data_IF_516070522501
#
_entry.id   IF_516070522501
#
_cell.length_a   1.000
_cell.length_b   1.000
_cell.length_c   1.000
_cell.angle_alpha   90.00
_cell.angle_beta   90.00
_cell.angle_gamma   90.00
#
_symmetry.space_group_name_H-M   'P 1'
#
loop_
_entity.id
_entity.type
_entity.pdbx_description
1 polymer ?
#
# COMPACT_ATOMS: atom_id res chain seq x y z
N UNK A 1 -23.97 15.15 -0.43
CA UNK A 1 -24.83 15.52 -0.10
C UNK A 1 -26.14 15.40 0.01
N UNK A 2 -27.11 15.81 -0.75
CA UNK A 2 -28.02 15.41 -1.66
C UNK A 2 -28.59 14.09 -1.83
N UNK A 3 -27.59 12.73 -2.41
CA UNK A 3 -27.91 11.06 -2.11
C UNK A 3 -27.90 11.07 -0.78
N UNK A 4 -26.89 11.44 0.01
CA UNK A 4 -26.50 10.89 1.30
C UNK A 4 -27.84 10.71 2.12
N UNK A 5 -28.75 12.12 2.56
CA UNK A 5 -29.53 12.01 3.08
C UNK A 5 -30.98 11.08 2.70
N UNK A 6 -30.81 10.95 1.42
CA UNK A 6 -32.10 10.11 0.82
C UNK A 6 -31.93 9.27 1.43
N UNK A 7 -31.15 8.40 1.62
CA UNK A 7 -31.03 6.83 2.19
C UNK A 7 -31.54 6.60 3.44
N UNK A 8 -31.10 7.34 4.18
CA UNK A 8 -31.38 7.25 5.50
C UNK A 8 -32.34 7.93 6.28
N UNK A 9 -33.49 9.30 5.13
CA UNK A 9 -34.48 9.70 5.54
C UNK A 9 -35.54 8.38 5.46
N UNK A 10 -34.97 7.68 3.71
CA UNK A 10 -35.70 6.41 3.68
C UNK A 10 -35.68 5.69 4.79
N UNK A 11 -34.54 5.28 5.47
CA UNK A 11 -34.51 4.20 6.57
C UNK A 11 -35.70 4.87 8.07
N UNK A 12 -35.62 6.14 8.25
CA UNK A 12 -36.33 6.66 9.46
C UNK A 12 -37.94 6.83 8.97
N UNK A 13 -38.33 7.22 6.97
CA UNK A 13 -39.13 6.95 7.00
C UNK A 13 -40.37 5.26 7.46
N UNK A 14 -39.16 4.11 6.87
CA UNK A 14 -39.54 2.65 6.69
C UNK A 14 -39.68 2.40 8.18
N UNK A 15 -39.00 2.43 9.22
CA UNK A 15 -38.89 2.42 10.74
C UNK A 15 -40.07 2.73 11.46
N UNK A 16 -40.71 3.97 11.11
CA UNK A 16 -41.97 4.45 11.70
C UNK A 16 -43.03 3.24 11.17
N UNK A 17 -42.83 2.62 10.83
CA UNK A 17 -43.79 1.90 10.35
C UNK A 17 -43.92 0.18 10.77
N UNK A 18 -42.62 -0.13 10.16
CA UNK A 18 -42.17 -1.67 9.66
C UNK A 18 -40.93 -1.70 10.82
N UNK A 19 -40.87 -2.88 11.49
CA UNK A 19 -40.22 -3.63 12.23
C UNK A 19 -38.68 -3.43 11.28
N UNK A 20 -37.80 -2.81 11.73
CA UNK A 20 -36.11 -2.69 11.27
C UNK A 20 -35.15 -3.13 11.49
N UNK A 21 -34.47 -3.85 10.76
CA UNK A 21 -33.57 -4.69 11.15
C UNK A 21 -32.48 -3.56 11.49
N UNK A 22 -31.78 -3.14 12.03
CA UNK A 22 -30.72 -1.92 12.02
C UNK A 22 -29.24 -2.55 12.15
N UNK A 23 -29.43 -4.00 12.77
CA UNK A 23 -28.36 -4.74 12.69
C UNK A 23 -27.95 -4.56 11.17
N UNK A 24 -28.73 -5.37 10.65
CA UNK A 24 -28.40 -5.72 8.81
C UNK A 24 -28.11 -4.69 8.48
N UNK A 25 -29.01 -3.49 8.58
CA UNK A 25 -28.97 -2.67 7.96
C UNK A 25 -27.42 -2.01 7.93
N UNK A 26 -26.54 -1.72 9.53
CA UNK A 26 -25.38 -1.08 9.10
C UNK A 26 -24.18 -2.12 8.79
N UNK A 27 -24.81 -3.49 8.45
CA UNK A 27 -23.88 -4.56 7.58
C UNK A 27 -23.85 -3.83 6.30
N UNK A 28 -24.38 -3.14 5.59
CA UNK A 28 -24.48 -2.92 4.44
C UNK A 28 -23.85 -1.37 3.95
N UNK A 29 -22.80 -1.75 2.77
CA UNK A 29 -22.27 -0.85 2.56
C UNK A 29 -23.89 0.28 1.21
N UNK A 30 -23.99 1.78 1.57
CA UNK A 30 -23.76 2.76 1.19
C UNK A 30 -24.56 2.13 -0.79
N UNK A 31 -23.01 2.33 -0.64
CA UNK A 31 -22.59 1.91 -2.69
C UNK A 31 -22.15 0.53 -2.78
N UNK A 32 -21.98 0.10 -3.58
CA UNK A 32 -21.05 -1.09 -4.21
C UNK A 32 -19.54 -0.68 -3.81
N UNK A 33 -19.07 0.47 -2.70
CA UNK A 33 -17.85 0.70 -2.51
C UNK A 33 -18.00 1.25 -1.26
N UNK A 34 -17.28 1.00 0.01
CA UNK A 34 -17.07 1.51 0.97
C UNK A 34 -16.51 3.34 0.65
N UNK A 35 -17.39 4.32 1.58
CA UNK A 35 -16.35 5.15 1.14
C UNK A 35 -15.88 5.75 2.10
N UNK A 36 -15.11 5.09 3.29
CA UNK A 36 -14.33 4.84 4.32
C UNK A 36 -13.23 4.51 3.19
N UNK A 37 -13.28 3.21 2.61
CA UNK A 37 -12.13 3.02 1.86
C UNK A 37 -11.53 3.62 0.72
N UNK A 38 -12.93 4.08 -0.14
CA UNK A 38 -12.83 4.19 -1.19
C UNK A 38 -13.09 6.10 -2.26
N UNK A 39 -12.39 6.09 -3.34
CA UNK A 39 -12.28 7.46 -3.70
C UNK A 39 -13.35 7.08 -4.76
N UNK A 40 -14.54 7.11 -4.93
CA UNK A 40 -15.35 6.83 -5.87
C UNK A 40 -15.26 5.61 -6.71
N UNK A 41 -15.29 4.76 -5.75
CA UNK A 41 -15.01 3.32 -6.46
C UNK A 41 -13.22 3.13 -6.77
N UNK A 42 -12.60 4.09 -6.69
CA UNK A 42 -10.66 3.64 -6.39
C UNK A 42 -10.49 3.56 -5.49
N UNK A 43 -9.54 2.57 -6.01
CA UNK A 43 -8.05 3.11 -4.53
C UNK A 43 -8.59 4.45 -3.51
N UNK A 44 -8.36 4.53 -2.68
CA UNK A 44 -8.25 6.22 -1.57
C UNK A 44 -6.75 6.24 -1.46
N UNK A 45 -5.73 6.58 -1.95
CA UNK A 45 -4.21 6.11 -2.23
C UNK A 45 -3.82 7.60 -1.20
N UNK A 46 -2.79 6.92 -0.19
CA UNK A 46 -2.09 7.83 0.83
C UNK A 46 -1.38 9.37 0.28
N UNK A 47 -1.37 10.37 0.82
CA UNK A 47 -0.79 11.75 0.12
C UNK A 47 0.37 12.07 0.69
N UNK A 48 0.72 11.06 2.16
CA UNK A 48 1.86 11.19 3.06
C UNK A 48 1.98 10.65 3.77
N UNK A 49 3.05 9.61 2.84
CA UNK A 49 3.28 7.86 3.26
C UNK A 49 4.50 8.44 4.26
N UNK A 50 4.98 9.03 4.44
CA UNK A 50 6.44 9.85 4.90
C UNK A 50 6.17 10.34 6.15
N UNK A 51 5.17 10.70 6.46
CA UNK A 51 4.40 10.93 7.91
C UNK A 51 4.89 9.91 8.97
N UNK A 52 5.21 8.52 8.88
CA UNK A 52 4.96 7.61 9.34
C UNK A 52 6.83 7.21 9.99
N UNK A 53 7.39 7.74 8.71
CA UNK A 53 9.12 8.18 9.11
C UNK A 53 9.04 8.89 10.64
N UNK A 54 8.49 10.18 10.32
CA UNK A 54 8.50 11.15 11.96
C UNK A 54 7.69 10.13 13.24
N UNK A 55 6.87 9.22 12.88
CA UNK A 55 6.40 8.75 13.97
C UNK A 55 6.72 7.49 14.96
N UNK A 56 8.44 6.57 13.85
CA UNK A 56 9.49 6.02 14.37
C UNK A 56 10.87 6.35 14.26
N UNK A 57 11.15 7.91 14.16
CA UNK A 57 12.12 8.35 14.19
C UNK A 57 12.34 8.26 15.42
N UNK A 58 13.74 8.15 16.22
CA UNK A 58 14.34 8.16 17.55
C UNK A 58 14.42 9.35 17.84
N UNK A 59 14.54 10.02 19.16
CA UNK A 59 15.17 10.84 19.47
C UNK A 59 16.54 11.35 19.52
N UNK A 60 17.21 10.47 19.72
CA UNK A 60 18.73 10.45 18.92
C UNK A 60 19.37 9.22 18.10
N UNK A 61 19.95 9.77 17.39
CA UNK A 61 20.30 9.01 16.19
C UNK A 61 22.23 9.45 16.33
N UNK A 62 22.77 8.40 16.34
CA UNK A 62 24.34 8.40 15.99
C UNK A 62 24.47 9.52 14.52
N UNK A 63 25.93 9.87 14.50
CA UNK A 63 26.58 10.19 12.90
C UNK A 63 26.93 8.97 12.36
N UNK A 64 26.25 9.28 10.79
CA UNK A 64 27.05 8.04 10.22
C UNK A 64 27.89 8.36 9.61
N UNK A 65 28.40 6.84 9.38
CA UNK A 65 30.14 6.58 9.16
C UNK A 65 30.49 7.10 7.97
N UNK A 66 31.77 7.76 7.97
CA UNK A 66 32.26 8.19 6.61
C UNK A 66 32.68 7.21 5.19
N UNK A 67 32.35 5.97 5.86
CA UNK A 67 33.08 5.19 4.96
C UNK A 67 31.63 3.62 5.10
N UNK A 68 31.33 3.17 4.15
CA UNK A 68 30.08 1.95 3.93
C UNK A 68 30.54 0.74 3.35
N UNK A 69 30.58 -0.59 4.06
CA UNK A 69 30.83 -1.50 3.48
C UNK A 69 30.59 -1.72 2.09
N UNK A 70 29.20 -1.60 1.78
CA UNK A 70 28.02 -1.49 0.88
C UNK A 70 27.21 -0.44 0.69
N UNK A 71 27.13 -0.01 -0.25
CA UNK A 71 25.88 1.08 -0.86
C UNK A 71 24.52 0.63 -1.97
N UNK A 72 23.69 0.37 -1.30
CA UNK A 72 22.16 -0.16 -1.90
C UNK A 72 21.41 1.23 -2.44
N UNK A 73 21.31 1.53 -3.79
CA UNK A 73 20.29 2.73 -4.20
C UNK A 73 19.26 2.03 -5.18
N UNK A 74 17.92 2.43 -4.69
CA UNK A 74 17.16 3.00 -5.33
C UNK A 74 17.44 3.45 -6.71
N UNK A 75 17.19 2.35 -7.51
CA UNK A 75 17.73 3.31 -8.84
C UNK A 75 16.87 4.35 -9.60
N UNK A 76 15.38 3.97 -9.45
CA UNK A 76 14.71 4.71 -10.01
C UNK A 76 14.55 6.35 -9.29
N UNK A 77 14.68 6.21 -7.92
CA UNK A 77 15.10 7.70 -7.13
C UNK A 77 16.16 8.22 -7.72
N UNK A 78 17.52 7.71 -7.46
CA UNK A 78 18.45 8.18 -8.04
C UNK A 78 18.37 8.75 -9.40
N UNK A 79 17.89 8.42 -10.21
CA UNK A 79 17.66 8.37 -12.19
C UNK A 79 16.88 9.87 -11.37
N UNK A 80 15.96 10.02 -11.02
CA UNK A 80 15.29 11.16 -10.75
C UNK A 80 16.13 12.10 -9.85
N UNK A 81 16.85 12.02 -8.90
CA UNK A 81 17.70 12.84 -8.37
C UNK A 81 18.83 13.44 -8.89
N UNK A 82 19.51 12.93 -9.77
CA UNK A 82 21.15 13.30 -10.66
C UNK A 82 20.48 14.19 -11.65
N UNK A 83 21.28 15.25 -11.78
CA UNK A 83 21.15 16.30 -12.92
C UNK A 83 21.41 16.22 -14.33
N UNK A 84 20.95 16.11 -14.95
CA UNK A 84 20.66 16.53 -16.77
C UNK A 84 21.99 16.97 -17.23
N UNK A 85 22.33 16.59 -17.88
CA UNK A 85 23.60 17.22 -19.01
C UNK A 85 22.41 18.22 -19.68
N UNK A 86 22.68 19.29 -20.15
CA UNK A 86 22.10 20.04 -21.26
C UNK A 86 22.52 19.48 -22.75
N UNK A 87 20.76 18.75 -23.79
CA UNK A 87 21.52 18.82 -24.54
C UNK A 87 22.13 17.80 -25.20
N UNK A 88 22.11 16.08 -24.19
CA UNK A 88 22.59 15.54 -24.35
C UNK A 88 21.94 13.87 -24.85
N UNK A 89 22.46 13.02 -25.57
CA UNK A 89 22.57 11.49 -25.37
C UNK A 89 21.93 11.11 -24.17
N UNK A 90 21.46 9.82 -24.56
CA UNK A 90 21.18 8.46 -23.54
C UNK A 90 22.77 8.30 -23.19
N UNK A 91 23.72 7.93 -24.28
CA UNK A 91 25.04 7.24 -24.01
C UNK A 91 25.66 8.05 -23.34
N UNK A 92 25.53 9.68 -23.87
CA UNK A 92 26.42 10.79 -23.05
C UNK A 92 26.14 10.99 -21.34
N UNK A 93 24.55 11.05 -21.02
CA UNK A 93 24.48 10.95 -19.65
C UNK A 93 24.85 9.63 -19.36
N UNK A 94 24.79 8.23 -19.78
CA UNK A 94 25.72 7.12 -18.91
C UNK A 94 27.10 7.68 -18.49
N UNK A 95 27.61 8.52 -19.77
CA UNK A 95 29.42 8.12 -19.68
C UNK A 95 29.89 9.05 -18.92
N UNK A 96 28.45 10.73 -18.30
CA UNK A 96 29.12 11.66 -17.98
C UNK A 96 28.49 11.95 -16.82
N UNK A 97 27.45 11.35 -16.51
CA UNK A 97 26.67 11.78 -15.38
C UNK A 97 26.26 10.47 -14.74
N UNK A 98 26.28 9.35 -15.03
CA UNK A 98 25.39 7.97 -14.03
C UNK A 98 26.90 7.11 -13.73
N UNK A 99 27.58 6.98 -14.78
CA UNK A 99 28.84 5.96 -14.46
C UNK A 99 29.81 7.05 -13.33
N UNK A 100 30.52 8.36 -13.82
CA UNK A 100 30.78 8.65 -13.33
C UNK A 100 30.18 9.32 -11.55
N UNK A 101 29.04 9.43 -11.13
CA UNK A 101 27.87 9.01 -9.93
C UNK A 101 28.60 7.72 -9.34
N UNK A 102 28.54 6.67 -10.06
CA UNK A 102 28.85 5.22 -9.27
C UNK A 102 30.16 4.88 -8.88
N UNK A 103 30.88 6.22 -9.90
CA UNK A 103 32.04 5.76 -8.80
C UNK A 103 32.73 6.29 -7.75
N UNK A 104 32.34 7.66 -7.95
CA UNK A 104 32.23 8.95 -6.99
C UNK A 104 31.59 7.74 -5.15
N UNK A 105 30.26 6.86 -5.51
CA UNK A 105 30.09 6.41 -4.48
C UNK A 105 30.74 5.36 -4.15
N UNK A 106 31.71 4.31 -5.19
CA UNK A 106 32.55 3.98 -4.34
C UNK A 106 33.67 4.24 -4.21
N UNK A 107 34.02 5.64 -3.89
CA UNK A 107 35.37 6.26 -3.12
C UNK A 107 34.92 5.70 -1.67
N UNK A 108 33.91 5.88 -1.09
CA UNK A 108 33.61 5.95 0.23
C UNK A 108 32.54 4.58 0.71
N UNK A 109 33.29 3.50 -0.81
CA UNK A 109 32.47 1.47 -0.37
C UNK A 109 33.35 1.22 -1.12
N UNK A 110 32.93 -0.26 -0.84
CA UNK A 110 34.18 -1.52 -1.78
C UNK A 110 33.20 -1.67 -2.47
N UNK A 111 31.48 -2.23 -1.79
CA UNK A 111 30.81 -2.48 -3.10
C UNK A 111 28.93 -1.40 -3.09
N UNK A 112 28.88 -1.45 -4.47
CA UNK A 112 27.59 -0.50 -4.89
C UNK A 112 26.39 -1.74 -5.21
N UNK A 113 25.38 -2.08 -5.12
CA UNK A 113 24.07 -2.07 -5.81
C UNK A 113 23.26 -1.07 -6.27
N UNK A 114 22.56 -1.23 -7.29
CA UNK A 114 22.00 -0.47 -8.27
C UNK A 114 20.26 -1.54 -8.82
N UNK A 115 19.47 -0.88 -7.99
CA UNK A 115 18.19 -1.89 -7.87
C UNK A 115 17.02 -0.55 -8.58
N UNK A 116 16.76 -1.35 -9.67
CA UNK A 116 15.46 -1.18 -10.88
C UNK A 116 14.16 -2.43 -10.34
N UNK A 117 13.37 -1.35 -10.68
CA UNK A 117 11.60 -1.88 -10.77
C UNK A 117 11.44 -2.59 -12.19
N UNK A 118 10.79 -3.52 -12.12
CA UNK A 118 10.59 -4.48 -13.35
C UNK A 118 9.08 -3.72 -13.18
N UNK A 119 8.41 -4.14 -14.53
CA UNK A 119 7.53 -3.97 -15.01
C UNK A 119 6.36 -4.63 -15.96
N UNK A 120 5.36 -5.96 -14.88
CA UNK A 120 4.74 -5.85 -15.58
C UNK A 120 3.46 -5.60 -16.20
N UNK A 121 2.95 -6.02 -16.83
CA UNK A 121 1.76 -5.58 -17.76
C UNK A 121 0.65 -6.07 -16.70
N UNK A 122 -0.01 -7.39 -16.22
CA UNK A 122 -0.85 -7.93 -15.35
C UNK A 122 -0.47 -8.11 -14.16
N UNK A 123 0.49 -6.86 -13.21
CA UNK A 123 0.33 -6.47 -11.30
C UNK A 123 -0.46 -5.60 -11.26
N UNK A 124 -0.64 -5.65 -9.65
CA UNK A 124 -1.12 -4.42 -9.28
C UNK A 124 -1.55 -3.76 -9.31
N UNK A 125 0.01 -3.00 -9.69
CA UNK A 125 0.90 -1.97 -9.30
C UNK A 125 0.88 -1.76 -11.03
N UNK A 126 0.32 -2.57 -12.07
CA UNK A 126 0.57 -1.16 -13.65
C UNK A 126 -0.78 -1.19 -13.30
N UNK A 127 -2.00 -1.49 -13.11
CA UNK A 127 -3.58 -0.77 -12.76
C UNK A 127 -3.25 0.35 -11.85
N UNK A 128 -2.67 0.30 -11.06
CA UNK A 128 -2.30 1.82 -10.43
C UNK A 128 -1.58 2.97 -11.03
N UNK A 129 -0.55 2.47 -12.01
CA UNK A 129 0.15 3.07 -12.96
C UNK A 129 -0.33 3.57 -13.94
N UNK A 130 -1.58 2.65 -14.90
CA UNK A 130 -2.11 3.31 -15.96
C UNK A 130 -3.42 4.08 -15.68
N UNK A 131 -3.19 4.34 -14.33
CA UNK A 131 -4.48 5.72 -13.97
C UNK A 131 -3.36 7.04 -13.89
N UNK A 132 -2.18 7.00 -14.05
CA UNK A 132 -1.06 8.29 -13.78
C UNK A 132 -1.27 9.10 -15.26
N UNK A 133 -1.06 10.21 -15.24
CA UNK A 133 -0.66 10.78 -16.68
C UNK A 133 -0.04 9.97 -17.84
N UNK A 134 -0.79 10.16 -18.96
CA UNK A 134 0.00 9.44 -20.16
C UNK A 134 1.60 10.24 -20.58
N UNK A 135 2.53 9.12 -19.83
CA UNK A 135 3.76 9.33 -20.69
C UNK A 135 4.16 9.64 -22.16
N UNK A 136 5.03 10.05 -22.37
CA UNK A 136 5.62 10.33 -24.07
C UNK A 136 6.09 8.83 -23.93
N UNK A 137 6.14 8.27 -25.05
CA UNK A 137 6.84 7.49 -25.62
C UNK A 137 7.99 7.56 -26.48
N UNK A 138 9.24 7.54 -25.88
CA UNK A 138 10.66 7.60 -26.69
C UNK A 138 11.69 6.82 -26.64
N UNK A 139 12.30 5.84 -27.78
CA UNK A 139 12.85 4.64 -27.66
C UNK A 139 13.97 5.32 -27.08
N UNK A 140 14.68 4.40 -26.34
CA UNK A 140 16.16 4.76 -25.93
C UNK A 140 17.30 4.15 -26.37
N UNK A 141 18.50 4.63 -27.04
CA UNK A 141 19.31 3.82 -27.25
C UNK A 141 20.27 4.86 -27.09
N UNK A 142 21.71 4.75 -27.09
CA UNK A 142 22.71 5.50 -26.90
C UNK A 142 22.73 7.00 -27.69
N UNK A 143 22.33 6.43 -28.79
CA UNK A 143 22.39 8.05 -30.39
C UNK A 143 21.39 9.13 -29.76
N UNK A 144 20.26 8.11 -29.09
CA UNK A 144 18.98 9.09 -29.23
C UNK A 144 18.94 10.57 -28.49
N UNK A 145 18.41 11.30 -28.40
CA UNK A 145 18.84 12.31 -27.72
C UNK A 145 17.85 12.18 -26.12
N UNK A 146 18.01 12.75 -25.12
CA UNK A 146 17.50 12.97 -24.05
C UNK A 146 16.24 13.54 -24.30
N UNK A 147 15.05 13.21 -23.75
CA UNK A 147 13.60 13.78 -23.68
C UNK A 147 13.61 15.57 -22.47
N UNK A 148 12.81 16.24 -23.79
CA UNK A 148 13.01 16.91 -22.85
C UNK A 148 12.28 17.41 -21.67
N UNK A 149 11.38 16.98 -21.56
CA UNK A 149 10.43 16.42 -20.38
C UNK A 149 10.87 15.18 -19.76
N UNK A 150 12.06 15.15 -18.67
CA UNK A 150 12.32 13.69 -18.83
C UNK A 150 11.07 13.17 -17.45
N UNK A 151 10.43 13.67 -16.82
CA UNK A 151 9.27 13.37 -15.79
C UNK A 151 8.42 13.07 -16.66
N UNK A 152 8.20 13.21 -18.14
CA UNK A 152 6.59 12.64 -18.91
C UNK A 152 7.73 11.76 -19.57
N UNK A 153 8.64 11.38 -19.03
CA UNK A 153 9.64 10.25 -20.28
C UNK A 153 9.29 9.15 -19.76
N UNK A 154 9.56 9.33 -18.14
CA UNK A 154 9.68 8.21 -16.98
C UNK A 154 8.42 8.09 -16.54
N UNK A 155 6.86 8.54 -16.75
CA UNK A 155 5.79 8.16 -16.85
C UNK A 155 5.52 6.96 -17.57
N UNK A 156 6.32 6.77 -18.73
CA UNK A 156 6.05 5.55 -18.92
C UNK A 156 7.06 4.05 -18.86
N UNK A 157 6.45 3.37 -18.74
CA UNK A 157 7.09 1.96 -18.46
C UNK A 157 8.01 1.34 -19.43
N UNK A 158 7.24 1.46 -20.55
CA UNK A 158 8.40 0.68 -21.27
C UNK A 158 9.51 2.01 -21.35
N UNK A 159 9.62 3.28 -21.44
CA UNK A 159 10.61 4.27 -21.29
C UNK A 159 11.63 3.66 -20.21
N UNK A 160 10.97 3.40 -18.92
CA UNK A 160 11.72 3.31 -17.94
C UNK A 160 12.52 1.94 -18.01
N UNK A 161 11.95 0.76 -18.49
CA UNK A 161 12.45 -0.70 -19.28
C UNK A 161 13.49 -0.30 -20.02
N UNK A 162 13.63 0.24 -20.98
CA UNK A 162 14.71 0.47 -22.16
C UNK A 162 15.86 1.42 -21.24
N UNK A 163 15.79 2.05 -20.62
CA UNK A 163 16.42 3.18 -19.95
C UNK A 163 17.35 2.57 -18.49
N UNK A 164 16.36 1.45 -18.32
CA UNK A 164 17.35 0.86 -17.12
C UNK A 164 18.15 -0.75 -17.84
N UNK A 165 17.63 -1.03 -18.73
CA UNK A 165 18.46 -1.80 -19.39
C UNK A 165 19.52 -1.38 -20.13
N UNK A 166 19.45 0.03 -20.66
CA UNK A 166 20.73 0.79 -21.37
C UNK A 166 21.87 0.57 -20.38
N UNK A 167 21.23 1.48 -19.23
CA UNK A 167 22.11 1.61 -17.86
C UNK A 167 22.63 0.98 -17.18
N UNK A 168 22.04 -0.64 -16.99
CA UNK A 168 22.61 -1.44 -16.42
C UNK A 168 23.62 -2.25 -17.32
N UNK A 169 23.70 -2.41 -18.35
CA UNK A 169 24.33 -2.08 -19.40
C UNK A 169 25.92 -1.80 -19.63
N UNK A 170 25.84 -0.56 -19.30
CA UNK A 170 26.80 0.56 -19.44
C UNK A 170 27.27 0.65 -18.23
N UNK A 171 26.74 0.74 -17.23
CA UNK A 171 27.80 0.08 -16.11
C UNK A 171 28.17 -1.24 -15.65
N UNK A 172 28.00 -2.01 -16.29
CA UNK A 172 28.20 -3.66 -16.01
C UNK A 172 29.54 -3.79 -16.78
N UNK A 173 29.54 -2.82 -17.89
CA UNK A 173 30.84 -2.97 -18.83
C UNK A 173 31.67 -2.10 -18.61
N UNK A 174 31.54 -0.65 -17.79
CA UNK A 174 32.60 0.46 -17.52
C UNK A 174 33.64 -0.78 -16.59
N UNK A 175 34.76 -0.46 -16.57
CA UNK A 175 36.10 -0.69 -15.76
C UNK A 175 36.15 0.35 -14.67
N UNK A 176 36.15 0.02 -13.37
CA UNK A 176 35.82 0.40 -12.34
C UNK A 176 37.83 0.02 -11.63
N UNK A 177 37.64 1.09 -10.64
CA UNK A 177 38.90 0.58 -9.77
C UNK A 177 38.99 -1.14 -9.52
N UNK A 178 40.59 -1.07 -9.44
CA UNK A 178 40.51 -2.51 -8.62
C UNK A 178 39.86 -2.94 -7.01
N UNK A 179 39.37 -3.78 -6.84
CA UNK A 179 38.36 -4.37 -5.94
C UNK A 179 37.55 -3.32 -5.45
N UNK A 180 36.83 -2.98 -6.36
CA UNK A 180 35.07 -1.64 -6.40
C UNK A 180 34.17 -2.87 -7.51
N UNK A 181 33.57 -3.28 -6.61
CA UNK A 181 32.06 -4.33 -6.95
C UNK A 181 31.03 -3.42 -7.51
N UNK A 182 30.80 -3.33 -8.34
CA UNK A 182 29.10 -2.98 -8.72
C UNK A 182 27.99 -4.38 -8.97
N UNK A 183 27.00 -4.20 -8.40
CA UNK A 183 26.16 -4.89 -8.82
C UNK A 183 24.76 -4.19 -9.18
N UNK A 184 23.91 -3.87 -10.72
CA UNK A 184 23.48 -3.86 -11.09
C UNK A 184 21.90 -4.46 -11.92
N UNK A 185 20.64 -4.52 -11.17
CA UNK A 185 19.73 -5.49 -11.51
C UNK A 185 19.63 -5.21 -13.24
N UNK A 186 18.69 -6.29 -13.75
CA UNK A 186 18.64 -6.50 -15.15
C UNK A 186 17.65 -7.61 -15.45
N UNK A 187 16.33 -6.94 -15.40
CA UNK A 187 15.17 -8.55 -15.38
C UNK A 187 15.40 -8.49 -13.85
N UNK A 188 15.28 -10.52 -14.14
CA UNK A 188 15.59 -10.95 -13.33
C UNK A 188 16.94 -11.27 -12.48
N UNK A 189 18.10 -11.08 -13.33
CA UNK A 189 19.15 -11.38 -13.30
C UNK A 189 20.11 -9.83 -12.84
N UNK A 190 20.94 -9.90 -12.46
CA UNK A 190 22.12 -9.03 -11.62
C UNK A 190 23.60 -9.11 -12.43
N UNK A 191 23.49 -8.02 -13.10
CA UNK A 191 25.10 -7.96 -13.29
C UNK A 191 25.92 -7.12 -12.41
N UNK A 192 27.19 -7.84 -12.98
CA UNK A 192 28.13 -7.12 -11.97
C UNK A 192 29.21 -6.74 -13.23
N UNK A 193 30.22 -5.78 -12.68
CA UNK A 193 31.47 -5.43 -13.32
C UNK A 193 32.43 -6.48 -13.45
N UNK A 194 32.38 -7.62 -12.40
CA UNK A 194 33.62 -8.16 -12.30
C UNK A 194 32.83 -10.03 -12.72
N UNK A 195 33.28 -10.65 -13.58
CA UNK A 195 33.00 -11.99 -13.83
C UNK A 195 33.23 -13.38 -12.25
N UNK A 196 31.95 -13.75 -12.31
CA UNK A 196 31.61 -14.85 -11.57
C UNK A 196 31.27 -14.12 -10.02
N UNK A 197 30.59 -12.57 -10.30
CA UNK A 197 30.27 -12.05 -8.68
C UNK A 197 28.52 -12.13 -9.40
N UNK A 198 28.31 -13.23 -8.76
CA UNK A 198 26.86 -13.08 -9.09
C UNK A 198 25.73 -13.25 -7.89
N UNK A 199 24.61 -13.11 -8.40
CA UNK A 199 23.47 -13.23 -7.66
C UNK A 199 22.23 -13.98 -7.52
N UNK A 200 21.45 -14.27 -6.86
CA UNK A 200 20.53 -15.36 -7.34
C UNK A 200 19.49 -14.49 -8.08
N UNK A 201 19.29 -15.29 -9.24
CA UNK A 201 17.69 -14.14 -9.97
C UNK A 201 16.38 -14.49 -8.80
N UNK A 202 15.88 -13.41 -9.06
CA UNK A 202 15.32 -12.83 -8.44
C UNK A 202 13.18 -12.43 -9.38
N UNK A 203 12.57 -13.17 -8.67
CA UNK A 203 10.73 -12.66 -8.47
C UNK A 203 10.17 -11.06 -8.53
N UNK A 204 11.14 -10.87 -7.87
CA UNK A 204 10.49 -9.33 -7.15
C UNK A 204 10.33 -7.91 -8.29
N UNK A 205 9.18 -7.65 -8.17
CA UNK A 205 8.24 -7.14 -9.06
C UNK A 205 9.09 -5.58 -9.10
N UNK A 206 9.09 -4.85 -7.62
CA UNK A 206 9.64 -3.46 -7.29
C UNK A 206 10.62 -3.50 -6.55
N UNK A 207 11.62 -2.06 -6.80
CA UNK A 207 12.93 -1.97 -6.00
C UNK A 207 13.12 -2.17 -5.07
N UNK A 208 11.60 -2.03 -4.05
CA UNK A 208 10.93 -1.48 -2.40
C UNK A 208 11.79 -2.33 -1.84
N UNK A 209 11.19 -3.93 -1.82
CA UNK A 209 11.34 -5.44 -1.72
C UNK A 209 13.06 -5.95 -2.07
N UNK A 210 12.86 -6.02 -3.22
CA UNK A 210 14.32 -6.43 -3.86
C UNK A 210 15.74 -5.81 -3.18
N UNK A 211 15.63 -4.48 -2.79
CA UNK A 211 16.77 -3.78 -1.99
C UNK A 211 16.85 -5.04 -0.97
N UNK A 212 15.94 -5.78 -0.02
CA UNK A 212 16.23 -5.86 1.20
C UNK A 212 16.26 -7.74 0.78
N UNK A 213 16.97 -8.17 -0.47
CA UNK A 213 18.04 -9.25 -0.85
C UNK A 213 18.79 -8.81 -1.49
N UNK A 214 19.26 -7.55 -1.49
CA UNK A 214 20.77 -6.73 -1.85
C UNK A 214 21.63 -7.17 -0.47
N UNK A 215 20.82 -6.15 0.59
CA UNK A 215 21.43 -6.38 2.02
C UNK A 215 21.59 -7.42 2.48
N UNK A 216 20.91 -8.42 2.32
CA UNK A 216 20.65 -9.59 2.63
C UNK A 216 22.25 -10.31 2.18
N UNK A 217 22.85 -10.07 0.36
CA UNK A 217 23.80 -10.63 -0.26
C UNK A 217 25.07 -9.76 0.07
N UNK A 218 24.94 -8.58 0.79
CA UNK A 218 25.52 -7.86 1.12
C UNK A 218 26.75 -8.72 2.35
N UNK A 219 25.83 -8.44 3.48
CA UNK A 219 25.83 -9.60 4.88
C UNK A 219 26.21 -10.88 4.41
N UNK A 220 25.80 -11.38 3.47
CA UNK A 220 26.46 -12.85 3.53
C UNK A 220 27.67 -13.05 3.09
N UNK A 221 28.19 -11.94 2.01
CA UNK A 221 29.58 -11.46 1.72
C UNK A 221 30.75 -10.98 2.86
N UNK A 222 30.13 -10.46 3.65
CA UNK A 222 30.63 -10.25 5.03
C UNK A 222 30.83 -8.56 4.86
N UNK A 223 29.77 -7.99 4.38
CA UNK A 223 29.60 -6.70 4.45
C UNK A 223 28.84 -6.61 6.19
N UNK A 224 29.12 -5.61 7.02
CA UNK A 224 28.90 -5.54 8.42
C UNK A 224 28.05 -4.04 8.30
N UNK A 225 28.42 -2.63 7.86
CA UNK A 225 27.93 -1.21 7.56
C UNK A 225 27.69 -0.81 6.13
N UNK A 226 26.42 -0.84 6.40
CA UNK A 226 25.54 -1.13 5.00
C UNK A 226 24.38 0.58 5.12
N UNK A 227 25.02 0.76 3.61
CA UNK A 227 23.58 1.92 3.09
C UNK A 227 22.99 2.34 2.03
N UNK A 228 21.74 2.20 2.40
CA UNK A 228 20.54 2.13 1.96
C UNK A 228 19.60 3.79 1.25
N UNK A 229 20.10 3.87 -0.07
CA UNK A 229 19.63 4.94 -0.48
C UNK A 229 18.21 5.14 -1.33
N UNK A 230 17.31 5.68 -0.95
CA UNK A 230 15.76 6.12 -1.03
C UNK A 230 15.41 7.22 -1.22
N UNK A 231 13.75 7.00 -1.71
CA UNK A 231 12.93 8.29 -1.05
C UNK A 231 11.68 7.96 -1.34
N UNK A 232 11.49 6.44 -1.01
CA UNK A 232 10.35 5.94 -0.88
C UNK A 232 10.38 5.52 0.69
N UNK A 233 9.16 5.56 1.23
CA UNK A 233 8.55 5.03 2.52
C UNK A 233 8.61 3.71 2.94
N UNK A 234 7.76 3.10 1.80
CA UNK A 234 7.78 1.44 1.95
C UNK A 234 8.90 1.15 1.98
N UNK A 235 10.48 1.49 1.10
CA UNK A 235 11.92 0.77 1.64
C UNK A 235 12.04 0.60 3.11
N UNK A 236 11.89 2.15 3.56
CA UNK A 236 12.23 1.56 5.34
C UNK A 236 11.46 0.80 5.94
N UNK A 237 10.31 1.57 5.61
CA UNK A 237 9.40 -0.38 6.22
C UNK A 237 9.67 -1.42 6.42
N UNK A 238 9.62 -1.93 5.10
CA UNK A 238 10.28 -2.88 4.71
C UNK A 238 11.40 -3.81 5.75
N UNK A 239 12.56 -2.73 5.49
CA UNK A 239 13.87 -2.89 5.95
C UNK A 239 13.69 -2.93 7.76
N UNK A 240 12.99 -2.14 8.10
CA UNK A 240 12.36 -2.47 10.15
C UNK A 240 11.91 -3.40 9.69
N UNK A 241 10.82 -4.11 8.98
CA UNK A 241 10.25 -5.26 9.04
C UNK A 241 11.13 -6.62 9.12
N UNK A 242 12.40 -6.50 8.17
CA UNK A 242 13.39 -8.02 8.26
C UNK A 242 14.14 -7.71 8.85
N UNK A 243 14.66 -6.79 10.02
CA UNK A 243 16.09 -5.96 10.60
C UNK A 243 16.22 -7.24 11.40
N UNK A 244 15.24 -7.88 12.38
CA UNK A 244 15.27 -8.70 13.40
C UNK A 244 15.68 -10.10 12.62
N UNK A 245 15.18 -10.39 11.61
CA UNK A 245 15.81 -11.65 10.97
C UNK A 245 17.17 -11.40 10.64
N UNK A 246 17.52 -10.26 10.12
CA UNK A 246 18.80 -10.21 9.73
C UNK A 246 20.00 -10.17 10.72
N UNK A 247 19.87 -9.06 11.84
CA UNK A 247 20.97 -9.33 13.05
C UNK A 247 20.72 -10.49 13.44
N UNK A 248 19.40 -11.23 13.90
CA UNK A 248 19.68 -12.36 14.45
C UNK A 248 20.66 -13.31 13.94
N UNK A 249 21.15 -13.40 12.65
CA UNK A 249 21.81 -13.68 12.13
C UNK A 249 23.12 -13.17 11.48
N UNK A 250 23.27 -11.97 11.81
CA UNK A 250 24.20 -10.98 11.63
C UNK A 250 24.67 -10.10 12.88
N UNK A 251 24.86 -10.27 13.65
CA UNK A 251 25.01 -9.62 15.19
C UNK A 251 25.40 -7.78 15.05
N UNK A 252 26.42 -8.05 13.96
CA UNK A 252 27.31 -6.76 13.41
C UNK A 252 27.15 -6.20 12.62
N UNK A 253 25.73 -6.47 12.33
CA UNK A 253 25.27 -5.21 11.42
C UNK A 253 24.88 -3.53 11.64
N UNK A 254 25.05 -2.83 10.71
CA UNK A 254 24.79 -1.75 11.14
C UNK A 254 24.56 -0.56 9.87
N UNK A 255 23.25 -0.75 9.96
CA UNK A 255 22.62 -0.70 9.00
C UNK A 255 21.61 0.96 9.31
N UNK A 256 21.93 1.58 7.74
CA UNK A 256 21.50 2.83 7.40
C UNK A 256 20.80 3.06 6.24
N UNK A 257 20.06 3.91 6.59
CA UNK A 257 19.04 4.57 5.56
C UNK A 257 19.39 6.14 5.02
N UNK A 258 19.52 6.22 4.15
CA UNK A 258 19.64 7.88 3.56
C UNK A 258 18.25 8.04 2.87
N UNK A 259 17.36 8.59 3.58
CA UNK A 259 16.19 9.32 2.98
C UNK A 259 15.91 10.26 2.37
N UNK A 260 14.99 10.09 1.08
CA UNK A 260 14.39 11.75 0.02
C UNK A 260 15.66 12.63 -0.14
N UNK A 261 15.80 13.89 -0.77
CA UNK A 261 16.50 14.85 -1.86
C UNK A 261 16.68 16.16 -1.06
N UNK A 262 17.77 16.39 -1.69
CA UNK A 262 17.69 18.18 -1.40
C UNK A 262 17.32 18.69 0.20
N UNK A 263 16.80 19.29 0.28
CA UNK A 263 16.27 19.58 1.74
C UNK A 263 15.74 19.22 2.98
N UNK A 264 15.34 18.05 2.15
CA UNK A 264 14.31 16.85 3.02
C UNK A 264 15.29 15.62 3.43
N UNK A 265 16.63 15.57 2.60
CA UNK A 265 17.39 14.66 2.85
C UNK A 265 17.93 14.20 4.10
N UNK A 266 17.82 13.15 4.78
CA UNK A 266 18.08 12.80 6.21
C UNK A 266 18.76 11.36 6.25
N UNK A 267 19.26 11.22 7.56
CA UNK A 267 19.89 9.56 7.75
C UNK A 267 19.23 9.37 8.62
N UNK A 268 18.69 7.89 9.01
CA UNK A 268 18.07 6.52 9.58
C UNK A 268 18.98 5.39 9.82
N UNK A 269 19.16 5.78 11.30
CA UNK A 269 19.90 4.16 11.47
C UNK A 269 18.92 3.40 11.98
N UNK A 270 18.84 2.65 11.29
CA UNK A 270 17.22 1.16 11.09
C UNK A 270 18.01 0.45 12.52
N UNK A 271 19.37 0.49 12.79
CA UNK A 271 19.18 0.23 14.45
C UNK A 271 18.92 0.58 15.34
N UNK A 272 18.70 1.66 15.68
CA UNK A 272 18.50 2.52 16.38
C UNK A 272 16.69 2.69 16.56
N UNK A 273 16.41 2.76 15.40
CA UNK A 273 15.22 2.75 15.12
C UNK A 273 14.23 1.37 15.59
N UNK A 274 14.97 0.24 15.22
CA UNK A 274 14.54 -0.89 15.49
C UNK A 274 14.86 -1.41 17.23
N UNK A 275 15.64 -1.27 17.65
CA UNK A 275 15.84 -1.03 18.99
C UNK A 275 14.88 -0.28 19.92
N UNK A 276 14.41 1.03 19.65
CA UNK A 276 13.79 1.04 20.05
C UNK A 276 11.83 0.89 19.93
N UNK A 277 11.88 0.65 18.78
CA UNK A 277 10.46 -0.15 18.57
C UNK A 277 10.25 -1.13 19.11
N UNK A 278 11.36 -2.01 19.17
CA UNK A 278 10.89 -3.15 19.96
C UNK A 278 10.71 -4.56 18.53
N UNK A 279 10.99 -5.74 18.56
CA UNK A 279 10.89 -6.89 17.57
C UNK A 279 9.26 -6.93 17.33
N UNK A 280 8.74 -6.68 18.66
CA UNK A 280 7.30 -7.20 18.06
C UNK A 280 6.29 -6.09 16.98
N UNK A 281 6.85 -4.70 17.35
CA UNK A 281 6.57 -3.73 16.68
C UNK A 281 7.19 -3.68 15.40
N UNK A 282 8.04 -3.71 14.95
CA UNK A 282 9.05 -4.02 13.76
C UNK A 282 8.48 -4.92 12.86
N UNK A 283 8.21 -5.79 13.41
CA UNK A 283 7.83 -6.95 12.32
C UNK A 283 6.19 -7.10 11.78
N UNK A 284 4.96 -6.40 13.24
CA UNK A 284 4.21 -5.61 13.09
C UNK A 284 3.68 -4.61 11.75
N UNK A 285 5.28 -3.82 11.88
CA UNK A 285 4.93 -2.44 11.03
C UNK A 285 4.87 -2.54 9.31
N UNK A 286 4.60 -3.61 8.92
CA UNK A 286 4.80 -3.87 7.66
C UNK A 286 3.01 -4.05 7.28
N UNK A 287 2.78 -4.85 7.65
CA UNK A 287 1.12 -4.88 7.83
C UNK A 287 0.64 -3.85 8.26
N UNK A 288 1.04 -2.55 9.13
CA UNK A 288 0.26 -2.03 9.75
C UNK A 288 0.70 -0.13 8.62
N UNK A 289 1.52 -0.36 7.96
CA UNK A 289 1.64 0.30 6.77
C UNK A 289 0.51 0.07 5.81
N UNK A 290 0.35 -1.09 5.72
CA UNK A 290 -0.77 -1.42 4.33
C UNK A 290 -1.75 -1.37 4.80
N UNK A 291 -1.95 -1.66 6.10
CA UNK A 291 -3.49 -1.31 6.06
C UNK A 291 -3.76 -0.38 6.42
N UNK A 292 -2.98 0.78 6.66
CA UNK A 292 -3.35 2.19 6.89
C UNK A 292 -3.09 2.96 5.68
N UNK A 293 -2.94 2.43 4.43
CA UNK A 293 -2.72 2.47 2.91
C UNK A 293 -1.25 2.61 2.40
N UNK A 294 -1.09 1.87 1.66
CA UNK A 294 0.11 2.12 0.58
C UNK A 294 -0.38 2.19 -0.84
N UNK A 295 0.61 1.87 -1.59
CA UNK A 295 0.78 1.96 -3.88
C UNK A 295 -0.82 1.47 -4.01
N UNK A 296 -1.17 0.12 -3.24
CA UNK A 296 -2.33 -0.96 -3.70
C UNK A 296 -3.08 -0.85 -2.68
N UNK A 297 -2.96 -0.24 -1.50
CA UNK A 297 -4.19 -0.73 -0.33
C UNK A 297 -4.75 0.80 -0.41
N UNK A 298 -5.78 1.28 -0.03
CA UNK A 298 -6.43 2.11 0.90
C UNK A 298 -6.00 3.15 1.69
N UNK A 299 -5.56 4.11 1.77
CA UNK A 299 -5.81 5.11 3.22
C UNK A 299 -7.47 4.68 3.80
N UNK A 300 -7.82 4.78 5.12
CA UNK A 300 -8.82 5.62 5.82
C UNK A 300 -9.15 6.72 5.23
N UNK A 301 -10.75 7.04 5.20
CA UNK A 301 -10.82 8.57 5.10
C UNK A 301 -11.13 9.16 6.22
N UNK A 302 -10.21 10.62 6.05
CA UNK A 302 -9.97 10.79 7.43
C UNK A 302 -8.77 10.88 8.54
N UNK A 303 -8.27 9.42 7.94
CA UNK A 303 -7.65 8.70 9.03
C UNK A 303 -6.25 8.58 8.42
N UNK A 304 -4.92 9.27 9.23
CA UNK A 304 -3.84 9.48 8.27
C UNK A 304 -3.17 8.53 9.20
N UNK A 305 -1.49 8.04 8.40
CA UNK A 305 -0.89 7.42 9.79
C UNK A 305 -0.64 7.67 10.86
N UNK A 306 -0.20 9.34 11.16
CA UNK A 306 0.14 9.59 12.08
C UNK A 306 -1.20 9.61 13.00
N UNK A 307 -2.49 9.63 12.90
CA UNK A 307 -3.42 9.74 13.68
C UNK A 307 -3.83 7.53 14.02
N UNK A 308 -3.50 6.91 13.05
CA UNK A 308 -3.16 5.60 13.41
C UNK A 308 -2.07 5.33 14.16
N UNK A 309 -1.60 5.74 13.76
CA UNK A 309 -0.07 5.46 14.87
C UNK A 309 -0.46 5.72 15.81
N UNK A 310 -0.90 6.80 16.58
CA UNK A 310 -1.10 7.52 17.95
C UNK A 310 -2.40 6.46 18.35
N UNK A 311 -3.73 5.71 17.93
CA UNK A 311 -4.23 4.57 18.50
C UNK A 311 -3.76 3.39 18.56
N UNK A 312 -2.56 3.00 17.66
CA UNK A 312 -1.50 1.89 18.24
C UNK A 312 -1.11 2.13 19.27
N UNK A 313 -0.42 2.80 19.54
CA UNK A 313 0.53 3.32 21.21
C UNK A 313 -0.44 3.57 21.95
N UNK A 314 -1.99 3.52 21.78
CA UNK A 314 -3.07 3.42 22.93
C UNK A 314 -3.48 2.16 23.37
N UNK A 315 -3.31 1.80 22.07
CA UNK A 315 -3.83 -0.02 22.06
C UNK A 315 -2.61 -0.87 21.67
N UNK A 316 -1.98 -1.25 22.46
CA UNK A 316 -0.34 -2.16 22.12
C UNK A 316 -1.13 -3.49 22.23
N UNK A 317 -2.14 -4.13 22.58
CA UNK A 317 -2.67 -5.20 22.26
C UNK A 317 -2.70 -5.54 20.95
N UNK A 318 -2.93 -4.47 19.66
CA UNK A 318 -3.03 -4.52 18.60
C UNK A 318 -2.17 -5.35 17.90
N UNK A 319 -0.85 -5.36 18.02
CA UNK A 319 0.28 -5.25 18.31
C UNK A 319 0.60 -7.14 18.03
N UNK A 320 0.67 -8.18 17.90
CA UNK A 320 0.28 -9.35 18.30
C UNK A 320 -0.71 -9.59 16.65
N UNK A 321 -1.83 -8.75 16.56
CA UNK A 321 -2.86 -9.63 15.14
C UNK A 321 -2.00 -8.94 14.17
N UNK A 322 -1.21 -6.85 13.97
CA UNK A 322 -0.24 -7.33 13.14
C UNK A 322 1.07 -8.33 12.95
N UNK A 323 1.38 -8.49 13.73
CA UNK A 323 2.72 -9.46 13.91
C UNK A 323 2.30 -10.70 13.11
N UNK A 324 0.85 -11.29 13.38
CA UNK A 324 0.75 -12.52 13.23
C UNK A 324 0.17 -12.41 11.26
N UNK A 325 -0.26 -11.15 11.25
CA UNK A 325 -0.44 -11.16 9.53
C UNK A 325 0.66 -10.54 9.14
N UNK A 326 1.94 -10.43 9.48
CA UNK A 326 3.06 -10.21 8.89
C UNK A 326 3.64 -11.22 9.12
N UNK A 327 3.50 -12.23 9.51
CA UNK A 327 4.56 -13.56 9.63
C UNK A 327 3.89 -14.58 9.05
N UNK A 328 2.57 -14.91 9.06
CA UNK A 328 1.46 -16.08 8.20
C UNK A 328 1.54 -15.41 6.34
N UNK A 329 2.55 -15.55 5.57
CA UNK A 329 2.58 -15.04 4.39
C UNK A 329 1.17 -15.83 3.89
N UNK A 330 0.58 -15.25 3.22
CA UNK A 330 -1.02 -14.98 1.93
C UNK A 330 -1.61 -16.06 2.46
N UNK A 331 -1.91 -15.88 4.04
CA UNK A 331 -3.54 -16.70 4.79
C UNK A 331 -4.02 -15.37 4.15
N UNK A 332 -5.54 -15.58 3.90
CA UNK A 332 -6.67 -14.86 3.94
C UNK A 332 -7.06 -14.92 4.91
N UNK A 333 -7.57 -13.73 5.79
CA UNK A 333 -8.71 -13.86 6.73
C UNK A 333 -10.30 -14.18 6.38
N UNK A 334 -10.65 -14.39 7.55
CA UNK A 334 -12.14 -14.86 7.71
C UNK A 334 -12.69 -13.72 8.93
N UNK A 335 -14.04 -13.54 9.25
CA UNK A 335 -14.93 -12.86 10.30
C UNK A 335 -14.36 -13.64 11.66
N UNK A 336 -14.43 -14.83 11.45
CA UNK A 336 -14.20 -15.45 12.89
C UNK A 336 -12.20 -15.99 12.94
N UNK A 337 -11.52 -15.39 12.38
CA UNK A 337 -10.18 -15.27 12.61
C UNK A 337 -10.00 -14.01 13.74
N UNK A 338 -9.24 -14.75 14.86
CA UNK A 338 -9.01 -13.86 16.13
C UNK A 338 -8.06 -12.93 15.81
N UNK A 339 -7.21 -12.62 14.96
CA UNK A 339 -6.62 -11.73 14.03
C UNK A 339 -7.37 -10.79 13.40
N UNK A 340 -8.40 -11.04 12.44
CA UNK A 340 -9.16 -10.57 12.29
C UNK A 340 -9.99 -9.01 13.16
N UNK A 341 -10.49 -9.88 14.28
CA UNK A 341 -11.20 -9.49 15.53
C UNK A 341 -10.33 -8.05 16.20
N UNK A 342 -9.12 -8.50 16.13
CA UNK A 342 -7.99 -7.42 16.90
C UNK A 342 -7.84 -6.34 15.33
N UNK A 343 -7.95 -6.81 14.25
CA UNK A 343 -7.73 -5.39 13.49
C UNK A 343 -9.49 -4.74 13.14
N UNK A 344 -10.45 -5.23 13.50
CA UNK A 344 -11.68 -4.54 13.72
C UNK A 344 -11.77 -3.98 15.04
N UNK A 345 -11.52 -4.64 15.97
CA UNK A 345 -11.33 -3.13 17.24
C UNK A 345 -10.39 -2.24 17.25
N UNK A 346 -8.94 -2.81 16.37
CA UNK A 346 -8.24 -1.43 16.40
C UNK A 346 -8.89 -0.38 15.34
N UNK A 347 -9.98 -1.04 13.94
CA UNK A 347 -10.65 0.14 13.23
C UNK A 347 -11.49 0.85 14.11
N UNK A 348 -12.43 0.32 15.08
CA UNK A 348 -13.20 0.82 16.05
C UNK A 348 -12.77 1.88 16.62
N UNK A 349 -11.59 1.81 17.29
CA UNK A 349 -10.42 2.73 18.00
C UNK A 349 -9.85 3.87 17.43
N UNK A 350 -9.47 3.37 15.81
CA UNK A 350 -9.49 4.65 14.79
C UNK A 350 -10.50 5.83 14.44
N UNK A 351 -11.34 5.22 14.58
CA UNK A 351 -12.37 5.71 14.37
C UNK A 351 -13.35 6.43 15.48
N UNK A 352 -13.60 6.29 16.89
CA UNK A 352 -13.68 6.93 18.29
C UNK A 352 -12.99 6.06 18.83
N UNK A 353 -12.34 7.09 19.15
CA UNK A 353 -11.44 6.33 20.95
C UNK A 353 -11.96 5.99 22.11
N UNK A 354 -13.06 6.75 21.84
CA UNK A 354 -14.15 6.03 23.60
C UNK A 354 -14.72 5.33 23.27
N UNK A 355 -14.86 4.50 22.09
CA UNK A 355 -15.84 3.55 22.30
C UNK A 355 -15.65 2.31 23.07
N UNK A 356 -16.04 1.40 23.21
CA UNK A 356 -16.37 0.27 23.88
C UNK A 356 -16.84 -1.22 23.07
N UNK A 357 -16.99 -0.41 22.02
CA UNK A 357 -17.48 -1.41 20.57
C UNK A 357 -15.99 -1.98 20.10
N UNK A 358 -16.30 -3.31 19.74
CA UNK A 358 -15.39 -4.15 18.85
C UNK A 358 -15.61 -4.04 17.85
N UNK A 359 -16.72 -3.99 17.77
CA UNK A 359 -16.85 -4.42 16.26
C UNK A 359 -17.33 -2.99 15.37
N UNK A 360 -16.98 -3.11 14.00
CA UNK A 360 -17.19 -1.69 13.01
C UNK A 360 -18.69 -1.40 13.00
N UNK A 361 -19.50 -2.48 12.93
CA UNK A 361 -21.08 -2.40 12.44
C UNK A 361 -22.01 -1.94 13.31
N UNK A 362 -21.53 -1.89 14.59
CA UNK A 362 -22.15 -1.94 15.44
C UNK A 362 -21.41 -0.12 16.20
N UNK A 363 -20.33 0.44 15.76
CA UNK A 363 -20.22 1.48 16.33
C UNK A 363 -20.35 2.26 14.90
N UNK A 364 -20.65 1.90 14.28
CA UNK A 364 -21.38 2.39 12.77
C UNK A 364 -22.87 2.88 13.25
N UNK A 365 -24.10 2.00 13.71
CA UNK A 365 -24.86 2.18 14.51
C UNK A 365 -24.80 3.06 15.24
N UNK A 366 -24.30 3.49 16.28
CA UNK A 366 -23.48 4.15 17.26
C UNK A 366 -23.36 5.34 17.02
N UNK A 367 -22.26 5.78 15.96
CA UNK A 367 -21.64 7.00 15.61
C UNK A 367 -22.56 7.50 14.89
N UNK A 368 -23.48 7.15 14.31
CA UNK A 368 -24.50 7.33 13.09
C UNK A 368 -25.56 8.24 13.65
N UNK A 369 -26.09 8.61 14.50
CA UNK A 369 -27.02 9.42 15.15
C UNK A 369 -26.22 10.88 16.10
N UNK A 370 -25.39 10.58 16.65
CA UNK A 370 -24.61 11.19 17.37
C UNK A 370 -23.95 11.94 16.65
N UNK A 371 -23.31 12.23 15.61
CA UNK A 371 -21.99 13.02 14.69
C UNK A 371 -22.97 13.51 13.70
N UNK A 372 -23.19 14.84 13.71
CA UNK A 372 -23.67 15.09 11.76
C UNK A 372 -22.86 15.16 10.86
N UNK A 373 -22.24 14.25 10.85
CA UNK A 373 -21.13 13.87 9.99
C UNK A 373 -21.79 12.96 8.56
N UNK A 374 -21.26 13.60 7.50
CA UNK A 374 -21.70 13.04 6.20
C UNK A 374 -21.31 10.94 6.80
N UNK A 375 -22.13 10.10 5.83
CA UNK A 375 -21.53 8.36 5.77
C UNK A 375 -20.30 8.71 5.46
N UNK A 376 -19.90 9.37 5.00
CA UNK A 376 -17.99 9.41 4.43
C UNK A 376 -17.46 9.08 5.93
N UNK A 377 -17.82 9.18 6.90
CA UNK A 377 -16.92 9.70 7.95
C UNK A 377 -17.21 8.33 8.88
N UNK A 378 -17.98 7.67 8.55
CA UNK A 378 -18.09 5.84 9.49
C UNK A 378 -16.90 5.09 8.90
N UNK A 379 -16.91 4.53 9.99
CA UNK A 379 -15.96 3.24 9.31
C UNK A 379 -16.43 2.55 8.50
N UNK A 380 -15.49 1.78 7.70
CA UNK A 380 -16.28 0.95 6.78
C UNK A 380 -17.06 -0.19 7.22
N UNK A 381 -17.82 -1.13 6.82
CA UNK A 381 -18.93 -2.60 7.19
C UNK A 381 -17.57 -3.58 7.39
N UNK A 382 -18.28 -3.86 8.50
CA UNK A 382 -17.21 -5.56 8.54
C UNK A 382 -16.62 -6.41 7.60
N UNK A 383 -17.74 -6.35 6.05
CA UNK A 383 -17.73 -7.22 5.49
C UNK A 383 -16.53 -6.15 4.53
N UNK A 384 -16.56 -5.12 4.09
CA UNK A 384 -15.58 -4.19 3.41
C UNK A 384 -14.46 -4.24 3.90
N UNK A 385 -13.89 -4.08 5.30
CA UNK A 385 -12.97 -4.54 6.23
C UNK A 385 -12.13 -5.42 6.27
N UNK A 386 -12.70 -6.79 5.89
CA UNK A 386 -12.05 -8.32 5.84
C UNK A 386 -12.05 -7.80 4.03
N UNK A 387 -12.26 -7.63 3.14
CA UNK A 387 -11.57 -7.26 2.13
C UNK A 387 -10.20 -6.34 1.94
N UNK A 388 -10.22 -5.52 2.60
CA UNK A 388 -9.77 -4.51 2.75
C UNK A 388 -8.15 -5.32 3.65
N UNK A 389 -8.46 -5.92 4.77
CA UNK A 389 -7.97 -6.76 5.42
C UNK A 389 -6.79 -7.89 4.48
N UNK A 390 -7.81 -8.32 3.53
CA UNK A 390 -6.85 -9.10 2.77
C UNK A 390 -5.89 -9.35 2.09
N UNK A 391 -6.36 -7.51 1.31
CA UNK A 391 -5.64 -7.08 0.53
C UNK A 391 -4.24 -6.38 0.86
N UNK A 392 -4.35 -5.90 2.12
CA UNK A 392 -3.13 -6.36 3.25
C UNK A 392 -2.18 -7.03 3.88
N UNK A 393 -2.79 -7.69 3.57
CA UNK A 393 -2.08 -9.41 4.16
C UNK A 393 -1.25 -9.91 3.00
N UNK A 394 -2.00 -9.53 1.76
CA UNK A 394 -1.34 -10.11 0.57
C UNK A 394 0.15 -9.26 -0.03
N UNK A 395 -0.11 -7.83 0.21
CA UNK A 395 1.23 -7.04 0.38
C UNK A 395 1.84 -6.83 1.49
N UNK A 396 1.57 -6.99 2.32
CA UNK A 396 2.88 -7.11 3.36
C UNK A 396 3.72 -8.34 3.76
N UNK A 397 2.30 -9.36 3.27
CA UNK A 397 3.35 -11.14 2.95
C UNK A 397 4.70 -10.68 1.77
N UNK A 398 4.45 -9.61 0.44
CA UNK A 398 5.58 -9.66 -0.39
C UNK A 398 6.68 -9.05 0.34
N UNK A 399 6.18 -8.18 1.00
CA UNK A 399 7.21 -7.24 1.77
C UNK A 399 8.07 -8.12 3.24
N UNK A 400 7.56 -8.99 3.65
CA UNK A 400 7.91 -9.91 4.69
C UNK A 400 8.63 -11.51 4.51
N UNK A 401 8.47 -11.17 2.78
CA UNK A 401 9.00 -12.31 2.34
C UNK A 401 10.73 -11.96 1.23
N UNK A 402 10.84 -10.43 1.48
CA UNK A 402 11.53 -10.03 0.66
C UNK A 402 12.84 -10.44 0.66
N UNK A 403 13.63 -11.46 2.02
CA UNK A 403 14.64 -12.17 2.33
C UNK A 403 14.79 -13.32 0.97
N UNK A 404 13.92 -13.47 0.07
CA UNK A 404 14.02 -14.60 -0.57
C UNK A 404 13.91 -13.95 -1.99
N UNK A 405 15.15 -14.81 -2.88
CA UNK A 405 14.88 -14.45 -4.32
C UNK A 405 13.88 -14.61 -5.04
N UNK A 406 12.89 -15.86 -5.04
CA UNK A 406 11.66 -16.25 -5.30
C UNK A 406 10.31 -16.04 -4.20
N UNK A 407 9.82 -15.07 -4.35
CA UNK A 407 8.49 -14.93 -3.32
C UNK A 407 7.42 -15.90 -3.76
N UNK A 408 7.25 -16.12 -5.13
CA UNK A 408 6.75 -17.01 -5.68
C UNK A 408 4.89 -16.32 -5.43
N UNK A 409 4.68 -15.33 -4.86
CA UNK A 409 3.79 -14.24 -4.75
C UNK A 409 2.35 -15.12 -5.46
N UNK A 410 1.31 -15.81 -4.83
CA UNK A 410 0.35 -16.30 -5.50
C UNK A 410 -0.81 -15.22 -6.02
N UNK A 411 -1.49 -15.54 -6.89
CA UNK A 411 -2.49 -14.65 -7.84
C UNK A 411 -3.18 -14.16 -6.48
N UNK A 412 -3.32 -12.03 -6.83
CA UNK A 412 -3.98 -11.31 -6.15
C UNK A 412 -5.83 -12.19 -5.90
N UNK A 413 -6.32 -12.55 -6.65
CA UNK A 413 -7.86 -13.20 -6.61
C UNK A 413 -7.91 -14.05 -5.03
N UNK A 414 -9.15 -14.02 -4.97
CA UNK A 414 -9.02 -14.15 -3.17
C UNK A 414 -8.66 -13.03 -2.14
N UNK A 415 -7.61 -12.41 -2.06
CA UNK A 415 -7.01 -11.39 -1.33
C UNK A 415 -7.85 -10.15 -1.27
N UNK A 416 -8.97 -10.37 -1.89
CA UNK A 416 -10.15 -8.94 -1.76
C UNK A 416 -9.74 -7.95 -3.08
N UNK A 417 -9.17 -8.55 -4.52
CA UNK A 417 -8.87 -8.41 -5.67
C UNK A 417 -9.96 -9.40 -6.83
N UNK A 418 -10.13 -8.97 -7.76
CA UNK A 418 -10.54 -9.74 -8.78
C UNK A 418 -9.88 -9.05 -9.62
N UNK A 419 -10.00 -10.14 -11.17
CA UNK A 419 -9.25 -9.70 -12.41
C UNK A 419 -10.26 -9.52 -13.41
N UNK A 420 -10.14 -8.12 -14.50
CA UNK A 420 -11.23 -7.97 -15.33
C UNK A 420 -10.09 -7.65 -16.75
N UNK A 421 -10.50 -7.19 -17.66
CA UNK A 421 -10.21 -6.97 -18.96
C UNK A 421 -9.30 -5.78 -19.06
N UNK A 422 -9.39 -5.11 -17.99
CA UNK A 422 -8.97 -3.60 -17.64
C UNK A 422 -7.81 -3.58 -17.09
N UNK A 423 -7.71 -5.54 -15.90
CA UNK A 423 -6.69 -5.11 -14.75
C UNK A 423 -7.35 -5.62 -13.54
N UNK A 424 -6.53 -5.37 -12.69
CA UNK A 424 -6.85 -5.73 -11.43
C UNK A 424 -7.92 -4.85 -10.60
N UNK A 425 -9.34 -5.22 -9.96
CA UNK A 425 -9.79 -4.33 -9.26
C UNK A 425 -10.10 -4.53 -7.91
N UNK A 426 -10.46 -3.76 -7.36
CA UNK A 426 -10.61 -3.93 -5.73
C UNK A 426 -11.75 -4.66 -5.63
N UNK A 427 -12.01 -6.24 -4.59
CA UNK A 427 -13.28 -6.54 -4.46
C UNK A 427 -13.61 -5.61 -2.80
N UNK A 428 -14.46 -4.62 -2.97
CA UNK A 428 -14.70 -3.73 -2.23
C UNK A 428 -15.97 -4.41 -1.16
N UNK A 429 -16.63 -5.25 -1.39
CA UNK A 429 -17.49 -5.58 -0.40
C UNK A 429 -18.73 -7.23 -1.22
N UNK A 430 -18.65 -8.05 -0.67
CA UNK A 430 -19.43 -9.43 -1.30
C UNK A 430 -20.89 -9.11 -1.04
N UNK A 431 -21.13 -8.25 0.32
CA UNK A 431 -22.42 -8.07 0.42
C UNK A 431 -23.12 -6.85 -0.71
N UNK A 432 -24.45 -6.99 -1.20
CA UNK A 432 -25.18 -6.07 -1.73
C UNK A 432 -25.43 -4.44 -1.03
N UNK A 433 -25.55 -3.22 -2.24
CA UNK A 433 -25.90 -2.11 -1.27
C UNK A 433 -26.77 -1.95 -0.42
N UNK A 434 -26.98 -1.53 0.84
CA UNK A 434 -28.03 -1.09 1.30
C UNK A 434 -29.63 -1.27 0.71
N UNK A 435 -29.35 -0.26 -0.33
CA UNK A 435 -30.52 -0.22 -1.38
C UNK A 435 -31.39 -1.17 -1.73
N UNK A 436 -30.33 -2.17 -2.28
CA UNK A 436 -30.81 -3.51 -2.50
C UNK A 436 -30.75 -4.52 -1.59
N UNK A 437 -30.43 -4.53 -0.45
CA UNK A 437 -30.19 -5.96 0.50
C UNK A 437 -31.44 -5.30 1.70
N UNK A 438 -31.88 -4.08 2.02
CA UNK A 438 -32.67 -3.76 3.36
C UNK A 438 -34.18 -3.78 2.57
N UNK A 439 -34.80 -5.13 2.63
CA UNK A 439 -36.83 -5.05 2.27
C UNK A 439 -37.26 -4.00 2.85
N UNK A 440 -37.23 -3.49 3.99
CA UNK A 440 -37.54 -2.31 4.46
C UNK A 440 -37.52 -0.93 3.93
N UNK A 441 -36.69 -0.86 2.42
CA UNK A 441 -36.39 0.75 1.72
C UNK A 441 -37.61 0.04 0.52
N UNK A 442 -38.48 -1.38 0.29
CA UNK A 442 -39.16 -1.44 -0.56
C UNK A 442 -39.92 -0.52 -0.38
N UNK A 443 -40.62 0.39 -1.84
CA UNK A 443 -41.76 1.11 -2.00
C UNK A 443 -42.53 0.61 -3.21
N UNK A 444 -43.96 0.77 -2.91
CA UNK A 444 -44.75 0.17 -4.30
C UNK A 444 -45.17 1.66 -5.11
N UNK A 445 -45.85 1.45 -6.33
CA UNK A 445 -46.01 2.49 -6.80
C UNK A 445 -47.72 1.94 -7.04
N UNK A 446 -48.17 1.90 -6.06
CA UNK A 446 -50.19 1.64 -5.66
C UNK A 446 -50.48 3.18 -5.90
N UNK A 447 -51.42 3.93 -6.45
CA UNK A 447 -52.12 4.86 -7.01
C UNK A 447 -53.54 4.59 -6.38
N UNK A 448 -54.36 3.30 -6.05
CA UNK A 448 -55.27 3.58 -5.33
C UNK A 448 -55.36 3.40 -4.34
N UNK A 449 -56.17 4.35 -2.86
CA UNK A 449 -56.67 4.19 -1.70
C UNK A 449 -58.15 3.54 -1.62
N UNK A 450 -58.74 3.32 -0.82
CA UNK A 450 -57.82 2.23 0.33
C UNK A 450 -57.47 1.07 0.44
N UNK A 451 -56.79 0.46 -1.19
CA UNK A 451 -56.44 -1.30 -0.81
C UNK A 451 -55.65 -1.23 -1.66
N UNK A 452 -54.62 -1.54 -1.49
CA UNK A 452 -53.03 -1.74 -2.30
C UNK A 452 -53.78 -2.93 -3.36
N UNK A 453 -53.26 -2.30 -4.78
CA UNK A 453 -53.48 -3.49 -5.73
C UNK A 453 -52.64 -4.84 -5.66
N UNK A 454 -53.24 -5.47 -6.20
CA UNK A 454 -52.47 -7.02 -6.66
C UNK A 454 -51.34 -7.37 -6.41
N UNK A 455 -50.55 -6.50 -7.31
CA UNK A 455 -48.90 -6.19 -7.37
C UNK A 455 -48.57 -5.23 -6.47
N UNK A 456 -49.10 -5.00 -5.74
CA UNK A 456 -48.25 -4.26 -4.72
C UNK A 456 -46.86 -4.89 -4.19
N UNK A 457 -45.74 -4.36 -4.41
CA UNK A 457 -44.55 -4.78 -4.00
C UNK A 457 -44.21 -4.90 -2.52
N UNK A 458 -45.18 -3.67 -1.59
CA UNK A 458 -44.54 -3.93 -0.26
C UNK A 458 -45.55 -5.45 0.52
N UNK A 459 -47.18 -5.63 -0.11
CA UNK A 459 -47.82 -6.37 0.02
C UNK A 459 -47.09 -8.35 0.00
N UNK A 460 -47.11 -7.83 -1.07
CA UNK A 460 -45.63 -9.16 -2.14
C UNK A 460 -44.76 -9.41 -1.13
N UNK A 461 -43.71 -8.54 -0.93
CA UNK A 461 -42.54 -8.45 0.57
C UNK A 461 -43.23 -8.90 1.97
N UNK A 462 -44.33 -9.01 2.22
CA UNK A 462 -44.92 -8.90 3.65
C UNK A 462 -45.06 -7.68 4.41
N UNK A 463 -44.84 -6.58 3.92
CA UNK A 463 -44.68 -5.24 4.25
C UNK A 463 -45.37 -4.15 4.50
N UNK A 464 -46.09 -3.38 5.48
CA UNK A 464 -46.71 -2.41 5.44
C UNK A 464 -46.57 -1.30 4.52
N UNK A 465 -47.56 -0.89 3.62
CA UNK A 465 -46.69 0.73 3.39
C UNK A 465 -46.47 1.64 3.77
N UNK A 466 -45.74 2.42 3.52
CA UNK A 466 -44.72 3.18 3.95
C UNK A 466 -44.79 4.93 3.40
N UNK A 467 -44.71 5.93 3.98
CA UNK A 467 -44.93 7.40 3.66
C UNK A 467 -43.91 7.18 2.36
N UNK A 468 -42.96 6.40 1.81
CA UNK A 468 -42.37 6.08 0.58
C UNK A 468 -42.71 5.69 -0.66
N UNK A 469 -44.16 4.78 -0.36
CA UNK A 469 -44.66 4.25 -1.17
C UNK A 469 -45.71 5.69 -2.33
N UNK A 470 -46.05 5.24 -3.12
CA UNK A 470 -46.88 6.43 -3.90
C UNK A 470 -48.64 6.43 -3.73
N UNK A 471 -48.69 5.49 -2.95
CA UNK A 471 -49.67 5.23 -2.14
C UNK A 471 -49.56 6.20 -0.23
N UNK A 472 -48.33 6.62 -0.19
CA UNK A 472 -48.08 7.29 1.05
C UNK A 472 -48.28 6.71 2.56
N UNK A 473 -48.20 5.22 2.50
CA UNK A 473 -48.81 4.22 3.59
C UNK A 473 -50.39 4.02 3.77
N UNK A 474 -51.38 5.15 3.19
CA UNK A 474 -52.59 4.76 2.73
C UNK A 474 -53.43 3.42 2.67
N UNK A 475 -52.46 2.74 1.83
CA UNK A 475 -53.62 1.30 1.42
C UNK A 475 -53.33 0.06 2.83
N UNK A 476 -53.74 -0.24 3.40
CA UNK A 476 -54.25 -1.57 3.97
C UNK A 476 -53.83 -2.70 2.99
N UNK A 477 -52.87 -3.40 3.64
CA UNK A 477 -52.77 -5.08 2.94
C UNK A 477 -53.86 -5.57 2.96
#
# INVERSE_FOLDING_TARGET
MKSDCNLFSQLFIAAQVRDTNLEDFFSHEKYTWPQALSLHGRLRLPGHKSELLACIDPSIQPEPPSHFDAKIFDGDAMVHILPRGNKCTFGKYSDTIFIPWTERQLQSSTRIDIVWDRYYPDSLKSTTRKKRRKGVRRKVSRNANLPTSFVGFLQDDTNKEELFALLSKEVANHVYLPEKWVYITSGERVLSNQPGCTMDMSDHEEADSRISLHVYDTLRKGATSILVRTVDTDVVVILVGVFYCLVNRYPDLDLWVGFGAGRHFRYYHINSVCLELGEDKCKALPFFHTFTGCDVTSQFNGKGKKSAWMTWKSLPTVTEGFTRSSSSAFVPQDTSSPVFSVIEQFTCAMYDSTTQHNKVNDLRQELFPNRVKLMERLPPTQNALLQHVNRCVYQASIWTESLKPVIAAPSPDGFGWSKSDTGWHPIWTTLPAAAVACRELIKCGCKAVPMCARNCKCENAGLACTALCQCRGDCEA
#
